data_IF_957905959964
#
_entry.id   IF_957905959964
#
_cell.length_a   1.000
_cell.length_b   1.000
_cell.length_c   1.000
_cell.angle_alpha   90.00
_cell.angle_beta   90.00
_cell.angle_gamma   90.00
#
_symmetry.space_group_name_H-M   'P 1'
#
loop_
_entity.id
_entity.type
_entity.pdbx_description
1 polymer ?
#
# COMPACT_ATOMS: atom_id res chain seq x y z
N UNK A 1 20.90 -29.81 -10.65
CA UNK A 1 20.47 -28.12 -10.02
C UNK A 1 21.91 -28.00 -10.07
N UNK A 2 22.79 -27.23 -10.29
CA UNK A 2 23.78 -26.61 -9.20
C UNK A 2 23.35 -25.38 -8.01
N UNK A 3 23.36 -26.09 -6.81
CA UNK A 3 23.13 -24.67 -5.94
C UNK A 3 23.18 -23.47 -6.13
N UNK A 4 22.28 -22.65 -5.91
CA UNK A 4 22.66 -21.06 -5.77
C UNK A 4 23.38 -20.89 -4.74
N UNK A 5 24.98 -19.93 -5.37
CA UNK A 5 25.56 -19.37 -4.62
C UNK A 5 24.93 -19.23 -3.13
N UNK A 6 25.71 -19.05 -2.08
CA UNK A 6 25.58 -18.83 -0.56
C UNK A 6 24.83 -17.03 -0.43
N UNK A 7 26.06 -16.52 -0.92
CA UNK A 7 25.58 -14.65 -1.15
C UNK A 7 23.60 -15.00 -2.21
N UNK A 8 23.56 -15.29 -3.21
CA UNK A 8 22.30 -14.95 -3.57
C UNK A 8 21.01 -15.82 -2.49
N UNK A 9 21.42 -16.81 -1.66
CA UNK A 9 20.28 -17.33 -0.74
C UNK A 9 20.35 -16.17 -0.04
N UNK A 10 21.29 -15.51 0.81
CA UNK A 10 20.77 -14.57 2.14
C UNK A 10 20.21 -13.10 1.20
N UNK A 11 20.70 -12.94 0.46
CA UNK A 11 20.07 -11.71 -0.75
C UNK A 11 18.12 -11.92 -0.79
N UNK A 12 17.95 -13.39 -1.18
CA UNK A 12 16.48 -13.74 -1.00
C UNK A 12 15.88 -13.24 0.38
N UNK A 13 16.69 -13.82 1.41
CA UNK A 13 15.75 -13.61 3.14
C UNK A 13 15.66 -12.03 3.52
N UNK A 14 16.63 -11.33 2.91
CA UNK A 14 15.88 -9.95 2.64
C UNK A 14 14.82 -9.48 2.29
N UNK A 15 14.52 -10.14 0.74
CA UNK A 15 13.25 -9.43 0.49
C UNK A 15 12.18 -10.37 1.05
N UNK A 16 12.24 -11.27 2.02
CA UNK A 16 11.09 -12.14 2.51
C UNK A 16 10.79 -11.93 4.37
N UNK A 17 11.48 -10.98 4.39
CA UNK A 17 11.04 -10.71 5.60
C UNK A 17 9.90 -10.21 6.11
N UNK A 18 8.94 -10.65 7.05
CA UNK A 18 7.40 -10.50 6.50
C UNK A 18 7.66 -8.62 7.30
N UNK A 19 6.45 -7.87 7.00
CA UNK A 19 5.78 -6.59 7.62
C UNK A 19 5.77 -7.19 9.21
N UNK A 20 6.22 -6.38 9.66
CA UNK A 20 5.95 -6.29 11.67
C UNK A 20 5.98 -4.86 11.81
N UNK A 21 5.50 -4.51 12.88
CA UNK A 21 4.94 -3.16 13.92
C UNK A 21 6.29 -2.59 14.06
N UNK A 22 7.10 -3.42 14.10
CA UNK A 22 8.91 -3.34 14.77
C UNK A 22 9.50 -2.20 13.45
N UNK A 23 9.81 -3.23 12.04
CA UNK A 23 10.13 -2.71 11.01
C UNK A 23 9.33 -1.48 9.76
N UNK A 24 8.22 -1.35 10.54
CA UNK A 24 7.27 -0.50 10.19
C UNK A 24 7.51 1.26 10.35
N UNK A 25 8.41 1.44 11.51
CA UNK A 25 8.73 2.84 11.53
C UNK A 25 9.98 3.09 10.67
N UNK A 26 10.69 1.93 10.83
CA UNK A 26 12.29 2.25 10.21
C UNK A 26 11.84 2.49 8.88
N UNK A 27 10.58 1.58 8.37
CA UNK A 27 10.27 1.93 6.62
C UNK A 27 9.61 3.38 6.21
N UNK A 28 9.03 3.85 7.53
CA UNK A 28 7.84 4.86 7.16
C UNK A 28 9.51 6.35 7.80
N UNK A 29 10.21 5.72 8.43
CA UNK A 29 10.94 6.56 8.29
C UNK A 29 12.75 6.68 6.98
N UNK A 30 12.69 5.78 6.17
CA UNK A 30 13.57 5.78 5.18
C UNK A 30 12.63 6.50 4.09
N UNK A 31 11.18 5.87 3.99
CA UNK A 31 10.29 6.83 3.15
C UNK A 31 10.32 8.39 3.09
N UNK A 32 10.62 8.83 3.95
CA UNK A 32 10.80 10.34 4.38
C UNK A 32 12.02 11.27 3.40
N UNK A 33 13.09 9.86 3.31
CA UNK A 33 14.63 10.87 2.79
C UNK A 33 14.00 10.61 1.55
N UNK A 34 12.91 9.33 0.84
CA UNK A 34 12.83 8.92 -0.46
C UNK A 34 11.98 10.22 -1.49
N UNK A 35 12.74 10.10 -2.91
CA UNK A 35 12.15 10.58 -3.74
C UNK A 35 10.14 10.76 -3.85
N UNK A 36 9.90 11.60 -4.60
CA UNK A 36 8.64 11.13 -4.42
C UNK A 36 7.75 9.85 -5.50
N UNK A 37 8.85 9.77 -6.55
CA UNK A 37 8.83 8.63 -7.15
C UNK A 37 8.86 7.04 -6.57
N UNK A 38 10.09 7.16 -5.75
CA UNK A 38 10.46 6.33 -5.09
C UNK A 38 9.39 5.59 -4.01
N UNK A 39 9.13 6.62 -2.88
CA UNK A 39 8.35 6.97 -2.30
C UNK A 39 7.09 6.32 -2.22
N UNK A 40 6.43 6.48 -3.56
CA UNK A 40 5.04 5.92 -3.81
C UNK A 40 4.99 4.32 -4.04
N UNK A 41 6.04 4.05 -5.03
CA UNK A 41 6.70 2.80 -5.69
C UNK A 41 6.61 1.96 -4.56
N UNK A 42 7.31 2.05 -3.71
CA UNK A 42 7.51 1.19 -2.17
C UNK A 42 6.72 1.38 -1.49
N UNK A 43 6.01 2.64 -1.20
CA UNK A 43 4.63 2.25 -0.23
C UNK A 43 3.52 1.20 -0.99
N UNK A 44 3.25 1.75 -2.35
CA UNK A 44 2.36 0.63 -2.97
C UNK A 44 2.56 -0.77 -3.04
N UNK A 45 3.94 -0.93 -3.14
CA UNK A 45 4.40 -2.19 -3.20
C UNK A 45 4.06 -3.24 -2.00
N UNK A 46 4.11 -2.44 -0.47
CA UNK A 46 4.21 -2.51 0.59
C UNK A 46 2.56 -3.08 1.01
N UNK A 47 1.58 -2.37 0.37
CA UNK A 47 -0.05 -2.53 0.28
C UNK A 47 -0.40 -3.90 -0.37
N UNK A 48 0.61 -4.05 -1.84
CA UNK A 48 0.30 -5.09 -2.72
C UNK A 48 0.66 -6.34 -1.87
N UNK A 49 1.61 -6.57 -1.15
CA UNK A 49 2.52 -7.37 -0.46
C UNK A 49 1.63 -7.45 0.87
N UNK A 50 1.11 -7.15 1.56
CA UNK A 50 0.26 -7.17 2.78
C UNK A 50 -1.64 -7.59 2.18
N UNK A 51 -1.74 -6.93 0.91
CA UNK A 51 -2.57 -8.03 0.50
C UNK A 51 -2.54 -8.98 0.34
N UNK A 52 -1.87 -9.67 -0.43
CA UNK A 52 -1.55 -10.84 -0.52
C UNK A 52 -1.11 -12.00 0.52
N UNK A 53 -0.30 -11.00 1.56
CA UNK A 53 -0.28 -11.64 3.10
C UNK A 53 -1.77 -12.43 3.48
N UNK A 54 -2.57 -11.16 3.66
CA UNK A 54 -3.68 -11.07 4.04
C UNK A 54 -4.73 -12.21 3.66
N UNK A 55 -4.85 -12.48 1.85
CA UNK A 55 -5.23 -13.67 1.05
C UNK A 55 -4.97 -14.82 1.27
N UNK A 56 -3.49 -15.17 1.55
CA UNK A 56 -3.06 -16.02 1.54
C UNK A 56 -3.28 -16.84 3.13
N UNK A 57 -3.17 -15.79 4.39
CA UNK A 57 -3.86 -16.64 5.54
C UNK A 57 -5.32 -16.70 5.41
N UNK A 58 -6.26 -16.79 4.13
CA UNK A 58 -7.48 -17.05 4.50
C UNK A 58 -7.83 -17.91 3.57
N UNK A 59 -6.83 -17.94 2.81
CA UNK A 59 -7.21 -19.59 2.27
C UNK A 59 -6.53 -20.68 2.45
N UNK A 60 -7.10 -21.85 2.50
CA UNK A 60 -6.26 -23.40 2.87
C UNK A 60 -4.63 -23.27 2.38
N UNK A 61 -3.90 -24.00 2.93
CA UNK A 61 -2.30 -23.96 2.65
C UNK A 61 -2.15 -24.78 1.89
N UNK A 62 -1.66 -23.67 0.60
CA UNK A 62 -1.28 -24.36 -0.67
C UNK A 62 0.46 -24.78 -0.31
N UNK A 63 0.16 -25.76 -1.17
CA UNK A 63 1.45 -25.84 -1.74
C UNK A 63 2.43 -24.99 -1.94
N UNK A 64 3.77 -25.50 -2.33
CA UNK A 64 4.34 -24.47 -3.03
C UNK A 64 4.47 -23.96 -4.49
N UNK A 65 3.78 -24.97 -5.56
CA UNK A 65 3.34 -24.85 -6.79
C UNK A 65 1.83 -24.57 -7.21
N UNK A 66 1.00 -24.54 -6.28
CA UNK A 66 -0.30 -23.81 -6.24
C UNK A 66 -0.47 -22.04 -5.45
N UNK A 67 0.85 -21.99 -5.06
CA UNK A 67 1.30 -20.84 -4.19
C UNK A 67 1.52 -20.02 -5.43
N UNK A 68 2.45 -20.75 -5.90
CA UNK A 68 3.27 -19.90 -7.30
C UNK A 68 1.95 -19.83 -8.76
N UNK A 69 1.30 -20.82 -8.57
CA UNK A 69 0.27 -20.97 -9.33
C UNK A 69 -0.72 -19.41 -9.74
N UNK A 70 -1.11 -19.27 -8.14
CA UNK A 70 -2.26 -18.59 -7.65
C UNK A 70 -1.62 -16.98 -7.18
N UNK A 71 -0.05 -16.40 -6.94
CA UNK A 71 0.52 -15.22 -6.68
C UNK A 71 1.54 -15.25 -7.34
N UNK A 72 1.77 -15.73 -8.33
CA UNK A 72 3.15 -15.70 -9.26
C UNK A 72 2.24 -14.44 -10.43
N UNK A 73 3.56 -14.35 -11.07
CA UNK A 73 3.37 -13.32 -11.93
C UNK A 73 2.07 -13.17 -12.99
N UNK A 74 2.38 -14.67 -13.29
CA UNK A 74 0.63 -14.89 -14.31
C UNK A 74 -0.10 -15.86 -14.01
N UNK A 75 -0.08 -15.62 -12.43
CA UNK A 75 -0.98 -15.94 -11.51
C UNK A 75 -2.79 -15.31 -11.21
N UNK A 76 -3.37 -16.05 -10.22
CA UNK A 76 -4.45 -15.36 -10.10
C UNK A 76 -4.83 -14.53 -9.81
N UNK A 77 -3.90 -14.79 -8.96
CA UNK A 77 -4.13 -13.10 -7.65
C UNK A 77 -2.12 -12.69 -7.78
N UNK A 78 -1.92 -12.77 -9.61
CA UNK A 78 -0.62 -12.15 -9.28
C UNK A 78 -0.10 -10.96 -9.98
N UNK A 79 -1.47 -9.48 -9.26
CA UNK A 79 -0.80 -8.48 -10.11
C UNK A 79 -1.83 -7.61 -8.79
N UNK A 80 -1.39 -6.37 -8.57
CA UNK A 80 -2.58 -5.47 -7.46
C UNK A 80 -3.67 -5.38 -7.75
N UNK A 81 -3.97 -5.20 -8.98
CA UNK A 81 -5.63 -5.58 -9.31
C UNK A 81 -6.42 -6.54 -9.19
N UNK A 82 -5.61 -7.77 -9.12
CA UNK A 82 -5.93 -8.91 -9.10
C UNK A 82 -6.33 -9.51 -7.31
N UNK A 83 -5.59 -9.20 -6.85
CA UNK A 83 -5.67 -9.11 -5.27
C UNK A 83 -6.59 -7.84 -4.47
N UNK A 84 -6.89 -7.01 -5.66
CA UNK A 84 -7.57 -6.32 -4.79
C UNK A 84 -8.81 -6.73 -5.16
N UNK A 85 -8.93 -6.87 -6.23
CA UNK A 85 -10.23 -7.72 -6.50
C UNK A 85 -10.86 -9.15 -5.75
N UNK A 86 -9.82 -9.81 -5.21
CA UNK A 86 -9.64 -10.68 -4.70
C UNK A 86 -9.82 -10.59 -3.09
N UNK A 87 -9.32 -9.62 -2.65
CA UNK A 87 -9.81 -9.28 -1.23
C UNK A 87 -11.21 -8.83 -0.88
N UNK A 88 -11.45 -7.94 -2.28
CA UNK A 88 -12.91 -7.75 -1.63
C UNK A 88 -13.69 -8.57 -2.11
N UNK A 89 -13.63 -9.57 -2.95
CA UNK A 89 -14.71 -10.62 -2.98
C UNK A 89 -14.80 -11.36 -2.07
N UNK A 90 -13.67 -11.67 -1.27
CA UNK A 90 -13.51 -12.53 0.13
C UNK A 90 -14.59 -11.99 1.38
N UNK A 91 -14.54 -10.24 0.69
CA UNK A 91 -14.88 -9.51 2.18
C UNK A 91 -14.11 -9.33 2.94
N UNK A 92 -12.78 -9.41 2.62
CA UNK A 92 -11.39 -9.01 3.91
C UNK A 92 -11.76 -7.64 3.84
N UNK A 93 -12.05 -6.57 2.50
CA UNK A 93 -11.86 -5.03 2.72
C UNK A 93 -13.21 -4.64 2.34
N UNK A 94 -13.62 -3.46 2.59
CA UNK A 94 -15.10 -3.06 2.17
C UNK A 94 -14.70 -2.33 0.71
N UNK A 95 -15.89 -1.61 0.03
CA UNK A 95 -15.97 -1.22 -0.74
C UNK A 95 -15.01 0.84 -0.99
N UNK A 96 -14.89 1.11 -0.08
CA UNK A 96 -14.41 2.10 0.52
C UNK A 96 -13.00 2.12 0.31
N UNK A 97 -12.20 0.71 1.07
CA UNK A 97 -11.08 0.62 1.34
C UNK A 97 -10.35 -0.11 0.03
N UNK A 98 -11.47 -0.66 -0.85
CA UNK A 98 -11.12 -1.28 -2.58
C UNK A 98 -10.86 0.15 -2.81
N UNK A 99 -11.55 1.34 -3.41
CA UNK A 99 -11.95 2.23 -4.08
C UNK A 99 -10.28 3.01 -3.78
N UNK A 100 -9.86 3.05 -2.43
CA UNK A 100 -8.89 3.92 -1.99
C UNK A 100 -7.57 3.15 -2.51
N UNK A 101 -7.31 1.78 -2.57
CA UNK A 101 -6.48 1.06 -3.51
C UNK A 101 -6.24 0.90 -4.39
N UNK A 102 -7.45 1.21 -5.16
CA UNK A 102 -7.00 1.88 -6.93
C UNK A 102 -6.88 2.51 -6.92
N UNK A 103 -7.05 3.67 -6.41
CA UNK A 103 -6.25 5.22 -6.61
C UNK A 103 -4.63 4.50 -6.25
N UNK A 104 -4.65 4.39 -5.23
CA UNK A 104 -3.38 4.03 -4.67
C UNK A 104 -2.43 3.12 -5.90
N UNK A 105 -2.92 2.07 -6.35
CA UNK A 105 -2.76 1.11 -7.17
C UNK A 105 -2.29 2.21 -8.81
N UNK A 106 -3.22 3.01 -9.16
CA UNK A 106 -3.30 3.78 -10.21
C UNK A 106 -1.89 4.48 -10.51
N UNK A 107 -1.38 5.56 -8.82
CA UNK A 107 -0.49 6.22 -8.60
C UNK A 107 0.23 5.86 -8.67
N UNK A 108 1.16 4.77 -8.03
CA UNK A 108 1.54 3.60 -7.81
C UNK A 108 2.39 3.48 -9.35
N UNK A 109 1.23 2.65 -10.26
CA UNK A 109 1.81 2.72 -11.74
C UNK A 109 1.97 3.53 -12.71
N UNK A 110 1.56 4.90 -12.20
CA UNK A 110 2.03 6.40 -12.90
C UNK A 110 3.83 6.63 -12.41
N UNK A 111 4.03 6.45 -11.29
CA UNK A 111 5.38 6.49 -10.82
C UNK A 111 6.43 5.50 -11.22
N UNK A 112 5.77 4.30 -11.18
CA UNK A 112 6.61 2.92 -11.54
C UNK A 112 7.10 3.09 -13.50
N UNK A 113 5.95 3.30 -14.01
CA UNK A 113 6.16 2.98 -15.49
C UNK A 113 6.35 4.15 -16.41
N UNK A 114 6.10 4.86 -15.87
CA UNK A 114 6.18 6.31 -16.57
C UNK A 114 7.92 6.57 -16.90
N UNK A 115 8.25 7.15 -18.41
CA UNK A 115 9.02 7.32 -19.22
C UNK A 115 9.81 9.10 -18.37
N UNK A 116 8.58 9.25 -18.45
CA UNK A 116 8.91 10.89 -17.86
C UNK A 116 9.26 10.92 -16.42
N UNK A 117 9.94 11.58 -15.74
CA UNK A 117 10.13 12.07 -14.10
C UNK A 117 8.38 12.69 -13.75
N UNK A 118 8.04 12.15 -12.90
CA UNK A 118 6.79 11.88 -12.03
C UNK A 118 6.46 12.40 -11.27
N UNK A 119 6.06 13.40 -10.23
CA UNK A 119 6.29 13.66 -8.60
C UNK A 119 4.64 14.61 -8.29
N UNK A 120 5.16 14.73 -6.72
CA UNK A 120 3.42 15.45 -6.85
C UNK A 120 3.68 17.09 -7.27
N UNK A 121 4.59 17.75 -8.07
CA UNK A 121 4.37 18.94 -9.06
C UNK A 121 3.58 17.93 -9.78
N UNK A 122 3.38 17.00 -10.58
CA UNK A 122 2.31 16.47 -11.71
C UNK A 122 1.55 17.07 -11.35
N UNK A 123 0.70 17.40 -11.93
CA UNK A 123 -0.91 17.87 -12.22
C UNK A 123 -1.52 16.86 -11.76
N UNK A 124 -1.37 15.87 -12.56
CA UNK A 124 -1.83 14.74 -13.29
C UNK A 124 -1.92 13.66 -11.83
N UNK A 125 -0.65 13.22 -11.23
CA UNK A 125 -0.40 12.75 -9.97
C UNK A 125 -0.84 13.20 -8.43
N UNK A 126 -1.07 14.84 -8.54
CA UNK A 126 -1.58 15.77 -7.62
C UNK A 126 -3.06 15.31 -7.67
N UNK A 127 -3.92 15.42 -8.66
CA UNK A 127 -5.50 15.45 -8.67
C UNK A 127 -5.63 14.03 -8.70
N UNK A 128 -5.01 12.93 -8.59
CA UNK A 128 -5.25 11.20 -8.19
C UNK A 128 -5.31 11.68 -6.73
N UNK A 129 -3.93 12.33 -6.16
CA UNK A 129 -3.84 11.95 -4.64
C UNK A 129 -4.26 12.34 -3.80
N UNK A 130 -5.22 13.99 -3.79
CA UNK A 130 -6.48 14.38 -3.24
C UNK A 130 -7.83 13.53 -3.13
N UNK A 131 -7.77 12.70 -4.24
CA UNK A 131 -8.83 11.87 -4.31
C UNK A 131 -8.97 10.98 -2.87
N UNK A 132 -7.62 10.61 -2.38
CA UNK A 132 -7.72 9.82 -1.47
C UNK A 132 -8.22 10.35 -0.12
N UNK A 133 -8.61 11.34 -0.30
CA UNK A 133 -9.46 12.22 1.29
C UNK A 133 -10.56 12.40 0.23
N UNK A 134 -11.89 12.51 2.03
CA UNK A 134 -12.73 12.80 1.82
C UNK A 134 -12.79 13.88 1.29
N UNK A 135 -14.35 14.95 0.38
CA UNK A 135 -14.50 15.39 -0.14
C UNK A 135 -14.19 16.76 0.45
N UNK A 136 -14.87 16.90 1.96
CA UNK A 136 -14.92 17.93 2.58
C UNK A 136 -13.41 18.26 3.15
N UNK A 137 -12.21 17.46 3.49
CA UNK A 137 -10.58 17.59 3.23
C UNK A 137 -10.07 17.83 1.91
N UNK A 138 -10.73 17.90 0.68
CA UNK A 138 -9.76 18.41 0.01
C UNK A 138 -9.67 19.19 -0.35
N UNK A 139 -8.42 20.26 -0.15
CA UNK A 139 -7.72 21.39 -0.38
C UNK A 139 -6.76 21.76 -1.25
N UNK A 140 -6.64 22.84 -1.67
CA UNK A 140 -5.28 23.02 -2.47
C UNK A 140 -3.94 22.47 -1.33
N UNK A 141 -3.41 21.71 -1.44
CA UNK A 141 -2.35 20.67 -1.08
C UNK A 141 -0.69 21.04 -1.65
N UNK A 142 0.16 21.78 -0.75
CA UNK A 142 1.52 21.39 -1.35
C UNK A 142 2.18 20.46 -1.93
N UNK A 143 3.31 19.84 -2.54
CA UNK A 143 4.14 18.96 -2.39
C UNK A 143 4.89 18.25 -0.80
N UNK A 144 4.40 18.61 -0.24
CA UNK A 144 4.74 17.74 1.23
C UNK A 144 3.66 17.59 1.94
N UNK A 145 2.55 18.23 1.61
CA UNK A 145 1.67 17.94 2.06
C UNK A 145 1.26 16.55 1.19
N UNK A 146 1.07 16.38 -0.13
CA UNK A 146 0.67 15.56 -0.90
C UNK A 146 1.70 14.50 -0.40
N UNK A 147 2.53 14.41 -0.27
CA UNK A 147 4.00 13.25 0.18
C UNK A 147 2.85 12.93 1.84
N UNK A 148 2.85 13.41 2.71
CA UNK A 148 2.42 13.10 4.23
C UNK A 148 1.02 12.71 3.76
N UNK A 149 0.16 13.07 2.93
CA UNK A 149 -1.53 12.84 2.65
C UNK A 149 -1.25 11.15 2.39
N UNK A 150 -0.78 10.94 0.95
CA UNK A 150 -0.13 9.74 0.51
C UNK A 150 0.13 8.19 1.78
N UNK A 151 1.56 8.86 2.19
CA UNK A 151 1.89 7.95 3.43
C UNK A 151 0.76 7.55 4.17
N UNK A 152 0.04 8.85 4.75
CA UNK A 152 -0.76 8.35 5.92
C UNK A 152 -1.94 7.55 5.65
N UNK A 153 -2.15 8.04 4.49
CA UNK A 153 -3.71 6.60 3.86
C UNK A 153 -2.57 5.17 3.44
N UNK A 154 -1.45 5.33 3.13
CA UNK A 154 -1.11 3.73 2.53
C UNK A 154 -1.37 3.25 3.78
N UNK A 155 -0.36 3.90 5.06
CA UNK A 155 -0.28 3.29 6.34
C UNK A 155 -1.77 3.36 7.06
N UNK A 156 -2.59 4.00 6.74
CA UNK A 156 -3.94 3.52 7.11
C UNK A 156 -4.34 2.40 6.63
N UNK A 157 -4.41 2.48 5.23
CA UNK A 157 -4.94 1.04 4.47
C UNK A 157 -4.49 -0.41 4.86
N UNK A 158 -2.72 -0.26 4.87
CA UNK A 158 -1.77 -1.56 5.52
C UNK A 158 -2.72 -1.59 6.92
N UNK A 159 -2.68 -1.14 8.11
CA UNK A 159 -3.35 -1.28 9.14
C UNK A 159 -4.79 -2.04 8.77
N UNK A 160 -5.54 -1.36 8.18
CA UNK A 160 -7.06 -1.93 7.69
C UNK A 160 -7.00 -3.37 7.01
N UNK A 161 -5.91 -3.31 6.40
CA UNK A 161 -5.57 -5.15 5.82
C UNK A 161 -4.92 -5.76 6.39
N UNK A 162 -4.41 -5.66 7.23
CA UNK A 162 -3.33 -6.24 8.11
C UNK A 162 -4.11 -7.00 9.58
N UNK A 163 -5.09 -6.12 10.36
CA UNK A 163 -6.09 -6.29 11.36
C UNK A 163 -8.02 -7.09 10.94
N UNK A 164 -7.89 -6.52 9.96
CA UNK A 164 -9.43 -7.19 9.18
C UNK A 164 -10.25 -6.45 10.15
N UNK A 165 -11.89 -6.52 9.66
CA UNK A 165 -13.03 -6.35 10.39
C UNK A 165 -13.64 -6.66 11.64
N UNK A 166 -12.34 -5.74 12.45
CA UNK A 166 -13.35 -5.69 13.84
C UNK A 166 -13.64 -4.43 14.38
N UNK A 167 -14.92 -4.13 14.75
CA UNK A 167 -15.73 -3.02 14.88
C UNK A 167 -15.00 -2.11 15.72
N UNK A 168 -14.56 -2.63 16.61
CA UNK A 168 -13.82 -1.73 18.00
C UNK A 168 -12.30 -0.54 16.88
N UNK A 169 -11.90 -1.57 16.17
CA UNK A 169 -10.51 -1.12 15.46
C UNK A 169 -11.19 -0.09 14.37
N UNK A 170 -12.18 -0.61 13.27
CA UNK A 170 -12.30 0.83 12.57
C UNK A 170 -13.28 1.87 13.30
N UNK A 171 -13.34 1.84 14.26
CA UNK A 171 -13.65 3.23 15.24
C UNK A 171 -12.28 3.62 15.52
N UNK A 172 -10.90 3.14 15.80
CA UNK A 172 -10.13 3.77 15.77
C UNK A 172 -9.39 3.89 14.57
N UNK A 173 -9.43 3.64 13.82
CA UNK A 173 -8.56 3.89 12.33
C UNK A 173 -9.55 5.09 11.86
N UNK A 174 -10.61 5.02 11.90
CA UNK A 174 -11.83 6.42 11.94
C UNK A 174 -11.38 7.32 13.11
N UNK A 175 -11.00 7.23 14.15
CA UNK A 175 -10.63 8.10 14.88
C UNK A 175 -9.09 8.67 14.50
N UNK A 176 -8.00 7.94 14.06
CA UNK A 176 -6.50 8.48 13.22
C UNK A 176 -6.86 8.77 12.33
N UNK A 177 -7.92 8.93 11.15
CA UNK A 177 -8.77 9.66 10.32
C UNK A 177 -8.52 10.86 10.31
N UNK A 178 -9.71 10.93 11.50
CA UNK A 178 -10.42 12.18 11.99
C UNK A 178 -9.24 12.96 12.60
N UNK A 179 -8.14 12.64 13.43
CA UNK A 179 -7.59 13.21 14.08
C UNK A 179 -5.85 13.91 12.82
N UNK A 180 -5.81 13.15 12.06
CA UNK A 180 -4.91 13.72 11.07
C UNK A 180 -5.62 14.31 10.05
N UNK A 181 -6.64 14.11 9.95
CA UNK A 181 -7.47 15.49 8.79
C UNK A 181 -7.69 16.60 9.70
N UNK A 182 -8.19 16.56 11.56
CA UNK A 182 -8.14 17.53 11.87
C UNK A 182 -6.77 18.69 12.40
N UNK A 183 -5.70 17.86 12.56
CA UNK A 183 -4.03 18.31 13.01
C UNK A 183 -4.28 19.12 11.36
N UNK A 184 -4.77 18.86 10.40
CA UNK A 184 -4.17 19.50 8.91
C UNK A 184 -5.15 21.12 8.87
N UNK A 185 -6.40 21.07 9.57
CA UNK A 185 -6.83 22.31 9.60
C UNK A 185 -6.72 23.45 10.96
N UNK A 186 -5.65 23.27 11.58
CA UNK A 186 -4.90 24.19 12.99
C UNK A 186 -4.01 24.47 12.37
N UNK A 187 -3.27 24.70 11.38
CA UNK A 187 -1.93 24.95 10.96
C UNK A 187 -2.37 26.05 9.18
N UNK A 188 -2.72 27.19 9.97
CA UNK A 188 -3.54 28.33 8.61
C UNK A 188 -2.75 29.70 9.48
#
# INVERSE_FOLDING_TARGET
MKKKPAALRELKKLSAIPFTDENYRAIVDSLKSESDRSMVVIAGSILEDELQSRIQRTLIQLDKEDSQRFFGFDGLAGTFSSKILMAYSLGLIDSHTRYLLDIVREVRNACAHSRMPVNFDTPELKNATVLLLPESLRKKSNRDQLRAQFLTVTSMLLTIIARGKSESEEAKVRSIIDRVFSRANTGS
#
